data_IF_303820895903
#
_entry.id   IF_303820895903
#
_cell.length_a   1.000
_cell.length_b   1.000
_cell.length_c   1.000
_cell.angle_alpha   90.00
_cell.angle_beta   90.00
_cell.angle_gamma   90.00
#
_symmetry.space_group_name_H-M   'P 1'
#
loop_
_entity.id
_entity.type
_entity.pdbx_description
1 polymer ?
#
# COMPACT_ATOMS: atom_id res chain seq x y z
N UNK A 1 -1.00 10.61 18.73
CA UNK A 1 -0.36 9.02 19.07
C UNK A 1 -0.21 8.20 17.60
N UNK A 2 -1.42 8.51 16.70
CA UNK A 2 -0.75 7.61 15.28
C UNK A 2 -0.02 8.24 14.71
N UNK A 3 0.29 9.72 14.22
CA UNK A 3 1.57 10.12 13.53
C UNK A 3 2.72 10.22 14.45
N UNK A 4 2.75 10.33 15.36
CA UNK A 4 3.90 9.75 16.03
C UNK A 4 4.43 8.13 15.84
N UNK A 5 3.58 7.39 16.14
CA UNK A 5 4.29 5.93 15.89
C UNK A 5 4.16 5.68 14.03
N UNK A 6 3.79 6.56 13.22
CA UNK A 6 4.16 6.24 12.11
C UNK A 6 5.40 6.99 11.89
N UNK A 7 6.04 8.19 12.81
CA UNK A 7 7.59 8.93 12.49
C UNK A 7 8.28 8.09 13.18
N UNK A 8 8.42 7.27 14.05
CA UNK A 8 9.23 5.90 14.21
C UNK A 8 8.78 5.43 13.32
N UNK A 9 8.13 4.22 12.98
CA UNK A 9 8.36 3.25 11.77
C UNK A 9 9.12 4.29 10.79
N UNK A 10 8.82 5.46 9.88
CA UNK A 10 9.45 5.82 9.25
C UNK A 10 11.16 5.87 9.80
N UNK A 11 11.57 6.32 10.83
CA UNK A 11 12.89 6.70 11.25
C UNK A 11 13.43 5.23 11.49
N UNK A 12 13.05 4.08 12.06
CA UNK A 12 13.05 2.63 11.42
C UNK A 12 13.46 2.21 10.35
N UNK A 13 12.61 2.58 9.18
CA UNK A 13 12.72 2.03 8.26
C UNK A 13 13.92 2.53 7.64
N UNK A 14 14.23 4.02 7.59
CA UNK A 14 15.25 4.62 7.02
C UNK A 14 16.71 4.64 7.81
N UNK A 15 16.89 4.40 9.08
CA UNK A 15 18.25 3.87 9.63
C UNK A 15 17.87 2.48 9.65
N UNK A 16 17.45 1.54 9.38
CA UNK A 16 17.34 0.19 9.53
C UNK A 16 19.02 -0.48 9.41
N UNK A 17 19.45 0.07 8.60
CA UNK A 17 21.49 -0.73 8.57
C UNK A 17 22.04 -0.40 9.52
N UNK A 18 21.81 0.76 10.35
CA UNK A 18 22.26 1.44 11.42
C UNK A 18 21.62 0.49 12.83
N UNK A 19 20.34 0.51 12.77
CA UNK A 19 19.43 -0.14 13.75
C UNK A 19 19.54 -1.64 14.36
N UNK A 20 20.01 -2.36 12.89
CA UNK A 20 20.07 -3.63 12.92
C UNK A 20 21.53 -4.38 12.98
N UNK A 21 22.03 -5.23 13.46
CA UNK A 21 23.23 -5.97 13.84
C UNK A 21 23.80 -7.18 12.63
N UNK A 22 22.06 -7.37 11.96
CA UNK A 22 22.73 -8.61 10.58
C UNK A 22 21.96 -8.75 9.69
N UNK A 23 21.89 -9.03 8.62
CA UNK A 23 21.82 -8.84 7.12
C UNK A 23 20.01 -9.75 7.63
N UNK A 24 19.21 -8.80 6.67
CA UNK A 24 17.70 -9.40 6.71
C UNK A 24 17.77 -10.79 6.27
N UNK A 25 18.32 -11.67 5.30
CA UNK A 25 18.59 -13.12 4.87
C UNK A 25 19.56 -13.64 5.42
N UNK A 26 20.34 -13.15 6.39
CA UNK A 26 21.42 -13.91 6.97
C UNK A 26 20.81 -15.13 8.15
N UNK A 27 21.81 -15.99 7.95
CA UNK A 27 20.96 -17.20 8.54
C UNK A 27 21.70 -17.69 9.72
N UNK A 28 21.33 -17.82 11.10
CA UNK A 28 21.87 -18.75 12.17
C UNK A 28 21.37 -20.13 12.26
N UNK A 29 22.06 -21.19 11.90
CA UNK A 29 21.52 -22.37 11.64
C UNK A 29 21.92 -23.55 12.65
N UNK A 30 22.37 -22.45 14.06
CA UNK A 30 23.51 -23.35 15.50
C UNK A 30 21.67 -21.86 16.41
N UNK A 31 21.12 -21.80 15.61
CA UNK A 31 19.74 -20.92 16.66
C UNK A 31 18.77 -20.59 15.53
N UNK A 32 18.26 -21.57 15.35
CA UNK A 32 16.80 -21.77 14.84
C UNK A 32 15.83 -21.80 15.67
N UNK A 33 14.84 -21.49 15.57
CA UNK A 33 13.68 -21.14 16.80
C UNK A 33 14.26 -21.15 17.88
N UNK A 34 14.89 -19.82 17.84
CA UNK A 34 16.26 -18.93 19.48
C UNK A 34 14.80 -18.03 20.04
N UNK A 35 14.83 -18.37 21.33
CA UNK A 35 14.31 -17.42 21.97
C UNK A 35 15.14 -15.47 22.05
N UNK A 36 14.25 -14.81 22.58
CA UNK A 36 15.27 -13.18 23.09
C UNK A 36 16.12 -13.35 23.41
N UNK A 37 16.95 -12.99 22.87
CA UNK A 37 18.67 -12.99 23.33
C UNK A 37 19.46 -11.53 23.04
N UNK A 38 20.37 -11.32 23.96
CA UNK A 38 21.34 -10.24 23.85
C UNK A 38 21.83 -9.79 22.02
N UNK A 39 22.14 -10.68 21.90
CA UNK A 39 22.26 -11.27 20.30
C UNK A 39 21.27 -10.81 19.53
N UNK A 40 20.14 -12.12 19.30
CA UNK A 40 18.51 -11.71 18.74
C UNK A 40 17.43 -10.84 19.70
N UNK A 41 17.18 -9.83 19.54
CA UNK A 41 16.59 -9.16 20.52
C UNK A 41 15.23 -9.49 20.53
N UNK A 42 14.82 -9.75 19.52
CA UNK A 42 13.02 -10.85 19.42
C UNK A 42 13.50 -12.51 18.66
N UNK A 43 14.78 -12.60 18.84
CA UNK A 43 14.76 -14.35 18.81
C UNK A 43 14.63 -14.28 17.48
N UNK A 44 14.84 -15.57 16.57
CA UNK A 44 15.27 -16.16 14.86
C UNK A 44 14.19 -16.90 15.07
N UNK A 45 13.55 -16.93 13.53
CA UNK A 45 12.89 -17.72 12.69
C UNK A 45 12.97 -19.21 12.46
N UNK A 46 12.21 -19.77 11.52
CA UNK A 46 12.38 -21.04 11.70
C UNK A 46 13.55 -21.68 10.20
N UNK A 47 14.22 -20.51 10.30
CA UNK A 47 15.55 -20.57 9.30
C UNK A 47 16.40 -19.98 9.74
N UNK A 48 16.51 -19.45 11.06
CA UNK A 48 17.29 -18.66 11.97
C UNK A 48 17.92 -17.38 11.68
N UNK A 49 17.06 -17.03 11.22
CA UNK A 49 17.15 -15.67 10.81
C UNK A 49 16.55 -14.26 11.96
N UNK A 50 17.51 -13.47 12.18
CA UNK A 50 17.01 -12.20 13.39
C UNK A 50 15.55 -11.77 13.28
N UNK A 51 14.59 -12.10 14.09
CA UNK A 51 13.42 -11.39 13.65
C UNK A 51 13.29 -9.92 13.96
N UNK A 52 13.85 -9.36 14.83
CA UNK A 52 14.36 -7.69 14.95
C UNK A 52 14.73 -6.90 13.17
N UNK A 53 15.55 -7.66 13.02
CA UNK A 53 16.16 -7.23 11.34
C UNK A 53 14.77 -7.34 10.38
N UNK A 54 14.40 -8.50 10.35
CA UNK A 54 13.38 -8.55 9.97
C UNK A 54 11.92 -7.74 9.67
N UNK A 55 12.10 -7.43 10.76
CA UNK A 55 10.86 -6.44 11.12
C UNK A 55 11.04 -5.15 10.93
N UNK A 56 12.61 -4.54 10.78
CA UNK A 56 12.96 -3.09 10.88
C UNK A 56 12.92 -3.30 9.10
N UNK A 57 13.76 -4.28 8.75
CA UNK A 57 13.74 -4.06 6.83
C UNK A 57 12.05 -4.25 6.86
N UNK A 58 11.06 -5.27 6.84
CA UNK A 58 9.97 -5.47 6.56
C UNK A 58 9.07 -3.70 6.53
N UNK A 59 9.58 -3.47 7.68
CA UNK A 59 9.02 -1.70 7.75
C UNK A 59 9.41 -1.17 6.50
N UNK A 60 10.39 -1.33 5.65
CA UNK A 60 10.77 -0.82 4.75
C UNK A 60 10.35 -0.73 3.64
N UNK A 61 10.06 -2.09 3.24
CA UNK A 61 9.32 -3.17 2.50
C UNK A 61 8.28 -2.19 2.26
N UNK A 62 7.21 -2.29 3.57
CA UNK A 62 5.84 -2.50 3.90
C UNK A 62 5.85 -0.65 3.21
N UNK A 63 6.24 0.42 3.64
CA UNK A 63 6.55 1.59 3.39
C UNK A 63 6.28 1.71 1.96
N UNK A 64 7.78 1.34 1.03
CA UNK A 64 7.33 1.03 -0.27
C UNK A 64 6.23 1.10 -1.12
N UNK A 65 5.99 -0.26 -0.81
CA UNK A 65 4.88 -1.27 -0.91
C UNK A 65 3.36 -0.41 -1.11
N UNK A 66 3.21 0.10 0.68
CA UNK A 66 2.01 1.16 0.83
C UNK A 66 2.06 2.49 -0.94
N UNK A 67 3.39 3.15 -0.54
CA UNK A 67 3.64 3.85 -1.27
C UNK A 67 3.19 4.12 -2.85
N UNK A 68 3.57 3.06 -3.24
CA UNK A 68 3.46 2.78 -4.57
C UNK A 68 1.79 2.39 -4.96
N UNK A 69 1.54 1.95 -3.93
CA UNK A 69 -0.64 1.70 -3.95
C UNK A 69 -1.04 2.64 -4.31
N UNK A 70 -1.00 3.66 -3.03
CA UNK A 70 -1.78 4.63 -2.97
C UNK A 70 -1.22 5.46 -3.92
N UNK A 71 0.12 5.55 -4.38
CA UNK A 71 0.20 6.38 -5.36
C UNK A 71 -0.44 6.22 -6.57
N UNK A 72 -0.49 5.28 -6.95
CA UNK A 72 -0.97 4.27 -8.01
C UNK A 72 -2.33 4.58 -8.03
N UNK A 73 -3.18 4.61 -7.00
CA UNK A 73 -4.70 4.46 -7.04
C UNK A 73 -5.53 6.01 -7.11
N UNK A 74 -4.23 6.89 -6.25
CA UNK A 74 -4.65 8.25 -6.41
C UNK A 74 -4.51 8.90 -7.42
N UNK A 75 -3.10 8.72 -8.11
CA UNK A 75 -2.85 9.29 -9.87
C UNK A 75 -3.58 8.91 -10.55
N UNK A 76 -4.79 7.52 -10.42
CA UNK A 76 -5.65 7.37 -11.61
C UNK A 76 -6.78 7.83 -10.99
N UNK A 77 -7.22 7.26 -9.67
CA UNK A 77 -8.67 7.60 -9.44
C UNK A 77 -9.00 8.86 -9.14
N UNK A 78 -7.95 9.88 -8.55
CA UNK A 78 -8.56 11.37 -8.37
C UNK A 78 -8.78 12.16 -9.73
N UNK A 79 -7.78 11.95 -10.75
CA UNK A 79 -8.58 12.48 -11.82
C UNK A 79 -9.60 11.83 -12.69
N UNK A 80 -10.08 10.71 -12.57
CA UNK A 80 -11.28 9.99 -12.86
C UNK A 80 -12.58 10.83 -11.77
N UNK A 81 -12.24 10.98 -10.72
CA UNK A 81 -13.10 11.66 -9.55
C UNK A 81 -13.68 12.60 -10.45
N UNK A 82 -12.29 13.82 -10.56
CA UNK A 82 -12.42 15.03 -10.41
C UNK A 82 -13.39 15.34 -11.54
N UNK A 83 -12.99 14.76 -12.93
CA UNK A 83 -13.47 14.79 -14.21
C UNK A 83 -15.30 15.00 -13.61
N UNK A 84 -15.65 13.19 -13.47
CA UNK A 84 -16.93 13.28 -13.25
C UNK A 84 -17.40 14.07 -12.09
N UNK A 85 -16.81 14.59 -11.38
CA UNK A 85 -17.67 15.42 -10.36
C UNK A 85 -17.90 16.93 -10.92
N UNK A 86 -17.23 17.08 -11.75
CA UNK A 86 -17.05 18.79 -12.34
C UNK A 86 -17.94 18.20 -13.65
N UNK A 87 -17.65 17.54 -14.47
CA UNK A 87 -18.77 17.79 -15.80
C UNK A 87 -19.91 17.31 -15.73
N UNK A 88 -20.24 16.58 -14.61
CA UNK A 88 -21.51 16.20 -14.38
C UNK A 88 -22.12 15.26 -15.61
N UNK A 89 -23.70 14.84 -15.39
CA UNK A 89 -24.65 14.18 -16.75
C UNK A 89 -23.77 13.34 -17.03
N UNK A 90 -24.02 13.16 -18.69
CA UNK A 90 -23.22 11.67 -19.32
C UNK A 90 -22.07 11.32 -19.20
N UNK A 91 -21.15 12.34 -18.70
CA UNK A 91 -19.80 12.10 -18.57
C UNK A 91 -19.84 11.68 -17.25
N UNK A 92 -20.30 11.83 -16.06
CA UNK A 92 -20.03 11.41 -14.88
C UNK A 92 -21.06 10.23 -14.45
N UNK A 93 -21.51 9.29 -15.52
CA UNK A 93 -22.57 8.46 -15.60
C UNK A 93 -21.49 7.67 -16.18
N UNK A 94 -21.00 7.93 -17.06
CA UNK A 94 -19.86 6.90 -17.65
C UNK A 94 -18.76 6.28 -16.77
N UNK A 95 -18.38 7.45 -16.28
CA UNK A 95 -17.15 7.11 -15.78
C UNK A 95 -17.46 6.08 -14.17
N UNK A 96 -18.97 6.98 -13.78
CA UNK A 96 -18.69 5.98 -12.96
C UNK A 96 -19.85 4.64 -13.02
N UNK A 97 -20.38 4.55 -14.13
CA UNK A 97 -20.61 2.99 -14.54
C UNK A 97 -18.80 1.97 -14.73
N UNK A 98 -17.92 2.76 -15.23
CA UNK A 98 -16.78 1.73 -15.64
C UNK A 98 -16.20 1.30 -13.74
N UNK A 99 -15.78 2.67 -12.60
CA UNK A 99 -15.84 2.72 -11.47
C UNK A 99 -16.47 1.50 -10.71
N UNK A 100 -17.71 1.41 -10.92
CA UNK A 100 -18.74 0.44 -10.48
C UNK A 100 -18.53 -0.91 -11.03
N UNK A 101 -18.17 -1.29 -12.13
CA UNK A 101 -18.06 -2.30 -12.95
C UNK A 101 -16.73 -3.05 -12.40
N UNK A 102 -15.57 -2.16 -11.89
CA UNK A 102 -14.31 -2.30 -11.35
C UNK A 102 -14.73 -3.15 -9.98
N UNK A 103 -15.62 -2.33 -9.49
CA UNK A 103 -16.26 -2.68 -7.92
C UNK A 103 -16.58 -3.68 -8.12
N UNK A 104 -17.40 -4.40 -8.80
CA UNK A 104 -18.32 -5.41 -8.47
C UNK A 104 -17.56 -6.83 -8.81
N UNK A 105 -16.35 -6.46 -9.10
CA UNK A 105 -15.36 -8.19 -9.31
C UNK A 105 -14.81 -8.49 -7.63
N UNK A 106 -14.43 -9.34 -7.03
CA UNK A 106 -13.41 -9.29 -5.75
C UNK A 106 -12.08 -8.84 -5.81
N UNK A 107 -11.79 -8.23 -5.40
CA UNK A 107 -10.80 -7.26 -4.99
C UNK A 107 -9.10 -8.07 -5.29
N UNK A 108 -9.55 -9.19 -4.47
CA UNK A 108 -8.05 -9.73 -3.96
C UNK A 108 -8.12 -10.81 -6.35
N UNK A 109 -9.44 -10.97 -6.84
CA UNK A 109 -9.27 -12.05 -8.30
C UNK A 109 -8.92 -10.66 -9.01
N UNK A 110 -8.86 -9.27 -9.01
CA UNK A 110 -8.42 -8.25 -9.78
C UNK A 110 -6.89 -8.22 -9.82
N UNK A 111 -6.57 -8.38 -8.56
CA UNK A 111 -5.54 -7.91 -7.87
C UNK A 111 -4.52 -8.68 -8.62
N UNK A 112 -4.76 -10.47 -8.26
CA UNK A 112 -4.45 -11.15 -8.91
C UNK A 112 -4.01 -11.34 -10.17
N UNK A 113 -4.92 -11.31 -11.12
CA UNK A 113 -5.27 -10.83 -12.38
C UNK A 113 -4.20 -10.34 -13.01
N UNK A 114 -4.24 -9.07 -12.67
CA UNK A 114 -3.53 -7.72 -13.12
C UNK A 114 -2.02 -8.02 -12.74
N UNK A 115 -1.66 -8.71 -11.59
CA UNK A 115 -0.12 -8.99 -10.87
C UNK A 115 0.15 -10.14 -12.13
N UNK A 116 -0.48 -10.84 -12.40
CA UNK A 116 -0.45 -12.47 -13.35
C UNK A 116 -0.45 -12.02 -14.53
N UNK A 117 -0.62 -10.42 -15.13
CA UNK A 117 -0.27 -10.11 -16.36
C UNK A 117 1.49 -9.05 -16.03
N UNK A 118 1.29 -8.58 -15.52
CA UNK A 118 2.33 -7.51 -15.23
C UNK A 118 3.53 -8.42 -15.04
N UNK A 119 3.24 -9.67 -14.44
CA UNK A 119 4.61 -10.59 -14.04
C UNK A 119 5.10 -10.30 -12.71
N UNK A 120 5.81 -10.98 -12.11
CA UNK A 120 6.35 -11.45 -10.37
C UNK A 120 7.20 -10.27 -10.50
N UNK A 121 6.89 -9.57 -9.06
CA UNK A 121 7.77 -8.79 -7.86
C UNK A 121 6.93 -7.75 -7.33
N UNK A 122 7.18 -7.16 -6.70
CA UNK A 122 6.80 -6.24 -5.42
C UNK A 122 6.32 -4.93 -5.95
N UNK A 123 7.29 -4.45 -6.91
CA UNK A 123 6.58 -3.35 -7.85
C UNK A 123 5.14 -3.30 -8.28
N UNK A 124 5.39 -4.63 -9.13
CA UNK A 124 3.98 -4.50 -10.23
C UNK A 124 2.51 -5.30 -9.59
N UNK A 125 3.00 -6.37 -8.45
CA UNK A 125 2.01 -6.29 -7.05
C UNK A 125 1.43 -5.35 -6.88
N UNK A 126 2.31 -4.26 -6.11
CA UNK A 126 1.58 -3.00 -5.94
C UNK A 126 0.89 -2.17 -6.80
N UNK A 127 1.33 -2.35 -7.96
CA UNK A 127 0.69 -1.52 -9.41
C UNK A 127 -0.47 -1.38 -9.35
N UNK A 128 -0.42 -3.33 -9.15
CA UNK A 128 -1.87 -4.06 -9.63
C UNK A 128 -2.88 -3.24 -8.53
N UNK A 129 -2.21 -3.69 -7.18
CA UNK A 129 -3.41 -3.43 -6.27
C UNK A 129 -3.18 -1.40 -6.41
N UNK A 130 -2.70 -0.96 -6.42
CA UNK A 130 -3.12 0.61 -7.01
C UNK A 130 -4.19 0.85 -7.83
N UNK A 131 -4.14 0.09 -8.68
CA UNK A 131 -5.26 0.30 -10.19
C UNK A 131 -6.54 -0.43 -9.51
N UNK A 132 -6.44 -1.68 -8.83
CA UNK A 132 -7.69 -2.43 -8.20
C UNK A 132 -8.39 -1.14 -7.11
N UNK A 133 -7.54 0.09 -6.02
CA UNK A 133 -7.90 0.64 -5.44
C UNK A 133 -8.49 1.94 -6.11
N UNK A 134 -7.85 2.58 -7.22
CA UNK A 134 -8.31 3.48 -7.97
C UNK A 134 -9.49 3.83 -7.97
N UNK A 135 -10.63 2.88 -8.18
CA UNK A 135 -12.31 2.91 -8.06
C UNK A 135 -12.72 4.12 -7.08
N UNK A 136 -12.06 4.11 -5.91
CA UNK A 136 -12.26 4.08 -4.35
C UNK A 136 -11.85 5.24 -4.19
N UNK A 137 -10.59 6.14 -4.84
CA UNK A 137 -10.42 7.25 -4.76
C UNK A 137 -11.00 7.84 -5.84
N UNK A 138 -11.49 7.74 -6.99
CA UNK A 138 -12.38 8.57 -7.76
C UNK A 138 -14.01 8.61 -7.12
N UNK A 139 -14.42 7.44 -6.43
CA UNK A 139 -15.78 8.24 -5.64
C UNK A 139 -15.37 9.21 -4.88
N UNK A 140 -14.46 8.58 -3.77
CA UNK A 140 -13.90 9.72 -2.77
C UNK A 140 -14.06 11.43 -3.54
N UNK A 141 -12.95 11.25 -4.93
CA UNK A 141 -12.92 12.60 -5.27
C UNK A 141 -14.39 13.41 -5.79
N UNK A 142 -14.73 12.24 -6.69
CA UNK A 142 -16.32 13.12 -6.76
C UNK A 142 -17.21 13.53 -5.55
N UNK A 143 -17.07 12.89 -5.05
CA UNK A 143 -18.51 12.78 -3.98
C UNK A 143 -17.47 14.50 -2.71
N UNK A 144 -16.51 14.98 -3.02
CA UNK A 144 -15.43 16.18 -2.44
C UNK A 144 -15.52 17.17 -3.51
N UNK A 145 -15.73 16.73 -5.09
CA UNK A 145 -16.51 17.91 -6.14
C UNK A 145 -18.26 18.27 -5.56
N UNK A 146 -18.30 17.10 -5.65
CA UNK A 146 -19.98 17.55 -5.71
C UNK A 146 -20.25 17.89 -3.76
N UNK A 147 -19.91 18.57 -3.31
CA UNK A 147 -20.02 19.00 -1.94
C UNK A 147 -19.28 20.59 -2.26
N UNK A 148 -18.21 20.64 -2.67
CA UNK A 148 -18.05 21.87 -2.93
C UNK A 148 -18.79 22.58 -3.95
N UNK A 149 -19.59 22.04 -4.82
CA UNK A 149 -20.44 22.73 -5.74
C UNK A 149 -22.08 23.07 -4.83
N UNK A 150 -22.36 22.05 -4.06
CA UNK A 150 -23.66 22.41 -3.58
C UNK A 150 -23.38 23.26 -2.41
N UNK A 151 -22.59 23.75 -2.02
CA UNK A 151 -21.99 24.77 -0.96
C UNK A 151 -22.23 26.22 -1.77
N UNK A 152 -21.94 26.35 -3.28
CA UNK A 152 -22.18 27.87 -3.84
C UNK A 152 -23.78 27.63 -4.53
N UNK A 153 -24.93 26.60 -4.05
CA UNK A 153 -25.76 26.91 -4.74
C UNK A 153 -26.48 27.88 -3.82
N UNK A 154 -26.11 29.16 -3.05
CA UNK A 154 -26.81 29.76 -2.20
C UNK A 154 -27.29 31.30 -3.22
#
# INVERSE_FOLDING_TARGET
MASTFLLIVIALAAFAPLVTRYGPAEQDLTNILGGSSGDHWLGTDDLGRDVWTRLVYGARVSLQASSIAVGVAFVIGVPIGLVAGFAGGWVDTVLMRVVDTLLAFPAIVLAVGVTAALGPGLVNAMVAVGVVFSPSFARLMRGQVLATRGACSW
#
